data_IF_177852889580
#
_entry.id   IF_177852889580
#
_cell.length_a   1.000
_cell.length_b   1.000
_cell.length_c   1.000
_cell.angle_alpha   90.00
_cell.angle_beta   90.00
_cell.angle_gamma   90.00
#
_symmetry.space_group_name_H-M   'P 1'
#
loop_
_entity.id
_entity.type
_entity.pdbx_description
1 polymer ?
#
# COMPACT_ATOMS: atom_id res chain seq x y z
N UNK A 1 22.24 -18.33 3.79
CA UNK A 1 21.56 -17.39 4.09
C UNK A 1 22.03 -16.10 3.57
N UNK A 2 21.46 -15.22 2.65
CA UNK A 2 22.08 -13.90 2.19
C UNK A 2 21.43 -12.76 3.02
N UNK A 3 22.28 -11.92 2.75
CA UNK A 3 22.16 -11.27 4.06
C UNK A 3 20.88 -10.12 3.60
N UNK A 4 20.22 -9.61 4.78
CA UNK A 4 19.49 -8.91 4.52
C UNK A 4 19.81 -7.26 3.95
N UNK A 5 21.25 -6.92 3.52
CA UNK A 5 21.62 -5.89 3.02
C UNK A 5 21.91 -6.48 1.48
N UNK A 6 22.33 -7.60 1.18
CA UNK A 6 21.81 -8.32 -0.46
C UNK A 6 20.88 -8.38 -1.11
N UNK A 7 19.82 -8.23 -0.20
CA UNK A 7 18.54 -8.30 -0.74
C UNK A 7 17.80 -6.76 -0.74
N UNK A 8 18.49 -5.91 0.13
CA UNK A 8 18.16 -4.81 -0.12
C UNK A 8 18.97 -4.47 -1.54
N UNK A 9 19.91 -4.68 -1.88
CA UNK A 9 20.84 -4.42 -3.14
C UNK A 9 19.93 -4.36 -4.01
N UNK A 10 20.02 -6.14 -4.19
CA UNK A 10 18.83 -6.27 -5.48
C UNK A 10 17.35 -5.92 -5.73
N UNK A 11 16.74 -5.44 -4.46
CA UNK A 11 15.55 -4.87 -4.49
C UNK A 11 14.29 -6.07 -4.74
N UNK A 12 15.34 -7.47 -3.59
CA UNK A 12 14.20 -8.46 -3.14
C UNK A 12 13.76 -8.17 -1.59
N UNK A 13 13.64 -7.33 -1.37
CA UNK A 13 12.69 -6.31 -0.13
C UNK A 13 11.71 -5.76 -0.69
N UNK A 14 10.44 -6.57 -1.17
CA UNK A 14 8.91 -5.99 -0.94
C UNK A 14 8.05 -6.66 -0.18
N UNK A 15 8.15 -5.42 0.84
CA UNK A 15 7.22 -6.20 2.01
C UNK A 15 6.38 -5.95 1.80
N UNK A 16 5.43 -5.22 0.78
CA UNK A 16 4.12 -4.55 0.32
C UNK A 16 3.78 -5.65 -0.68
N UNK A 17 4.45 -6.19 -1.24
CA UNK A 17 3.74 -7.35 -2.38
C UNK A 17 4.28 -8.68 -1.47
N UNK A 18 4.65 -8.60 -0.55
CA UNK A 18 4.69 -9.87 0.25
C UNK A 18 3.38 -9.92 1.41
N UNK A 19 3.18 -8.65 1.87
CA UNK A 19 1.76 -8.63 2.39
C UNK A 19 0.59 -8.97 2.00
N UNK A 20 0.16 -10.50 2.16
CA UNK A 20 -1.18 -11.09 1.70
C UNK A 20 -1.88 -10.56 3.55
N UNK A 21 -2.94 -9.65 2.92
CA UNK A 21 -3.91 -9.56 4.25
C UNK A 21 -4.54 -10.87 4.87
N UNK A 22 -4.20 -11.76 5.69
CA UNK A 22 -4.57 -12.43 6.10
C UNK A 22 -6.45 -12.26 7.15
N UNK A 23 -6.41 -10.65 6.76
CA UNK A 23 -7.73 -10.42 7.11
C UNK A 23 -8.86 -10.56 6.49
N UNK A 24 -9.80 -11.77 6.94
CA UNK A 24 -11.11 -11.86 6.22
C UNK A 24 -11.92 -10.57 5.72
N UNK A 25 -11.63 -9.31 6.51
CA UNK A 25 -12.37 -8.00 6.72
C UNK A 25 -12.07 -7.35 4.97
N UNK A 26 -10.40 -7.88 5.03
CA UNK A 26 -9.45 -6.99 3.95
C UNK A 26 -10.40 -7.87 2.26
N UNK A 27 -10.99 -9.04 2.53
CA UNK A 27 -11.04 -9.67 1.90
C UNK A 27 -12.51 -9.35 1.31
N UNK A 28 -13.65 -9.15 2.52
CA UNK A 28 -14.72 -8.86 2.01
C UNK A 28 -14.77 -7.39 1.58
N UNK A 29 -14.21 -6.41 2.12
CA UNK A 29 -14.32 -4.85 1.11
C UNK A 29 -13.62 -5.14 -0.35
N UNK A 30 -12.77 -5.50 -0.49
CA UNK A 30 -11.99 -5.87 -2.14
C UNK A 30 -13.14 -6.05 -2.68
N UNK A 31 -13.86 -7.12 -2.42
CA UNK A 31 -15.20 -7.84 -3.21
C UNK A 31 -16.07 -6.81 -2.88
N UNK A 32 -16.65 -5.78 -2.36
CA UNK A 32 -17.46 -4.85 -2.07
C UNK A 32 -17.15 -3.90 -2.99
N UNK A 33 -16.17 -3.17 -3.01
CA UNK A 33 -15.22 -2.49 -4.20
C UNK A 33 -15.08 -2.69 -5.02
N UNK A 34 -15.27 -4.05 -5.84
CA UNK A 34 -15.38 -4.46 -6.92
C UNK A 34 -17.04 -4.34 -7.20
N UNK A 35 -17.93 -5.05 -6.72
CA UNK A 35 -19.27 -5.03 -6.96
C UNK A 35 -19.86 -3.54 -6.99
N UNK A 36 -19.62 -2.57 -6.25
CA UNK A 36 -19.96 -1.49 -6.50
C UNK A 36 -19.03 -0.90 -7.62
N UNK A 37 -18.10 -1.30 -7.96
CA UNK A 37 -17.35 -0.47 -9.36
C UNK A 37 -18.34 -0.73 -10.35
N UNK A 38 -18.42 -2.50 -10.77
CA UNK A 38 -19.35 -3.14 -12.09
C UNK A 38 -20.78 -2.41 -11.88
N UNK A 39 -21.10 -2.02 -10.72
CA UNK A 39 -22.65 -1.61 -10.68
C UNK A 39 -22.68 -0.33 -10.87
N UNK A 40 -21.09 0.55 -10.59
CA UNK A 40 -21.16 2.04 -11.60
C UNK A 40 -21.00 2.23 -12.89
N UNK A 41 -20.39 0.85 -13.50
CA UNK A 41 -20.35 1.07 -14.94
C UNK A 41 -21.28 0.72 -15.81
N UNK A 42 -21.76 0.25 -15.18
CA UNK A 42 -23.34 0.13 -16.05
C UNK A 42 -24.39 0.45 -15.98
N UNK A 43 -24.29 1.75 -14.82
CA UNK A 43 -25.43 2.75 -14.28
C UNK A 43 -25.38 4.48 -15.20
N UNK A 44 -24.24 4.48 -15.03
CA UNK A 44 -23.16 5.67 -15.57
C UNK A 44 -23.17 6.60 -16.57
N UNK A 45 -23.19 7.14 -17.50
CA UNK A 45 -22.72 7.61 -18.60
C UNK A 45 -20.99 7.05 -18.67
N UNK A 46 -20.02 6.44 -19.70
CA UNK A 46 -19.08 6.31 -19.72
C UNK A 46 -17.97 7.19 -19.17
N UNK A 47 -18.22 8.74 -19.92
CA UNK A 47 -17.72 9.79 -19.34
C UNK A 47 -17.55 10.18 -17.70
N UNK A 48 -18.85 9.86 -17.29
CA UNK A 48 -18.85 9.91 -15.38
C UNK A 48 -18.33 9.00 -15.29
N UNK A 49 -18.01 7.60 -15.44
CA UNK A 49 -17.57 6.85 -14.75
C UNK A 49 -16.14 6.90 -14.78
N UNK A 50 -15.61 7.17 -16.41
CA UNK A 50 -14.18 8.11 -16.47
C UNK A 50 -13.53 8.94 -15.48
N UNK A 51 -14.40 9.58 -14.79
CA UNK A 51 -14.09 10.55 -13.98
C UNK A 51 -13.99 10.26 -12.63
N UNK A 52 -14.41 8.92 -12.28
CA UNK A 52 -14.49 8.14 -10.98
C UNK A 52 -13.42 7.52 -10.90
N UNK A 53 -12.83 7.05 -12.00
CA UNK A 53 -11.88 5.75 -12.17
C UNK A 53 -10.49 6.54 -11.62
N UNK A 54 -10.82 7.91 -12.70
CA UNK A 54 -9.32 8.88 -12.15
C UNK A 54 -9.37 9.09 -10.96
N UNK A 55 -10.36 9.68 -10.25
CA UNK A 55 -10.68 10.10 -9.11
C UNK A 55 -9.56 8.85 -8.50
N UNK A 56 -10.54 7.63 -8.15
CA UNK A 56 -10.12 6.40 -7.82
C UNK A 56 -8.10 6.05 -7.61
N UNK A 57 -7.35 6.32 -9.04
CA UNK A 57 -6.41 6.51 -9.36
C UNK A 57 -5.13 7.42 -8.70
N UNK A 58 -6.10 8.73 -8.54
CA UNK A 58 -5.51 9.56 -8.22
C UNK A 58 -5.75 9.51 -6.42
N UNK A 59 -6.81 9.07 -6.08
CA UNK A 59 -6.72 8.26 -4.51
C UNK A 59 -5.18 7.10 -4.09
N UNK A 60 -5.33 6.40 -5.31
CA UNK A 60 -4.27 5.61 -5.15
C UNK A 60 -2.65 5.91 -4.92
N UNK A 61 -2.80 7.06 -6.05
CA UNK A 61 -1.28 7.88 -5.56
C UNK A 61 -1.09 8.34 -4.54
N UNK A 62 -1.68 8.73 -4.20
CA UNK A 62 -1.70 9.74 -2.98
C UNK A 62 -1.44 8.93 -1.55
N UNK A 63 -2.70 7.83 -1.05
CA UNK A 63 -2.54 6.84 -0.64
C UNK A 63 -0.86 5.97 -0.67
N UNK A 64 -0.26 5.78 -1.58
CA UNK A 64 1.17 5.11 -1.89
C UNK A 64 2.52 5.92 -1.38
N UNK A 65 1.87 7.57 -1.76
CA UNK A 65 3.12 8.85 -1.60
C UNK A 65 2.99 8.63 -0.26
N UNK A 66 1.93 8.11 0.97
CA UNK A 66 1.83 8.36 2.13
C UNK A 66 2.25 7.48 2.61
N UNK A 67 1.91 6.20 2.11
CA UNK A 67 2.94 5.06 2.63
C UNK A 67 4.30 4.83 2.45
N UNK A 68 4.69 5.57 1.63
CA UNK A 68 6.03 5.30 1.27
C UNK A 68 6.84 6.31 2.15
N UNK A 69 6.05 7.45 2.01
CA UNK A 69 6.78 8.67 3.54
C UNK A 69 6.36 7.77 5.14
N UNK A 70 5.20 7.26 5.59
CA UNK A 70 5.18 6.31 6.74
C UNK A 70 6.30 5.26 6.58
N UNK A 71 6.80 4.56 5.80
CA UNK A 71 7.61 4.06 5.66
C UNK A 71 9.12 4.48 5.75
N UNK A 72 9.21 5.41 5.42
CA UNK A 72 10.91 5.80 5.31
C UNK A 72 11.36 6.61 7.07
N UNK A 73 9.87 6.91 7.60
CA UNK A 73 9.58 7.33 8.41
C UNK A 73 9.48 6.57 9.81
N UNK A 74 8.88 5.25 9.94
CA UNK A 74 9.08 4.51 10.70
C UNK A 74 10.49 3.39 10.93
N UNK A 75 11.16 3.35 9.60
CA UNK A 75 12.84 3.02 9.50
C UNK A 75 13.42 4.08 10.17
N UNK A 76 13.51 5.56 10.65
CA UNK A 76 14.42 6.25 11.06
C UNK A 76 14.07 6.15 12.54
N UNK A 77 12.63 6.03 12.87
CA UNK A 77 12.12 5.47 14.25
C UNK A 77 12.80 4.64 14.82
N UNK A 78 12.84 3.47 14.22
CA UNK A 78 13.29 2.11 14.72
C UNK A 78 14.86 2.56 14.26
N UNK A 79 15.24 3.06 14.25
CA UNK A 79 17.13 3.32 13.83
C UNK A 79 17.21 4.16 15.56
N UNK A 80 16.19 5.35 15.58
CA UNK A 80 16.75 5.74 16.80
C UNK A 80 16.93 4.72 18.03
N UNK A 81 15.21 4.31 18.20
CA UNK A 81 15.10 3.29 19.03
C UNK A 81 16.48 2.08 19.29
N UNK A 82 16.97 1.91 18.46
CA UNK A 82 17.83 0.92 18.73
C UNK A 82 18.43 1.47 19.38
N UNK A 83 19.19 2.74 18.62
CA UNK A 83 20.32 3.55 18.71
C UNK A 83 19.97 3.43 20.53
N UNK A 84 19.04 4.13 21.17
CA UNK A 84 18.67 4.46 22.67
C UNK A 84 19.03 3.18 23.20
N UNK A 85 18.34 1.97 22.91
CA UNK A 85 18.45 1.14 23.58
C UNK A 85 19.96 0.26 23.60
N UNK A 86 21.07 0.37 22.68
CA UNK A 86 22.48 0.46 22.59
C UNK A 86 23.35 1.15 23.17
N UNK A 87 22.97 2.50 23.14
CA UNK A 87 23.89 3.53 23.86
C UNK A 87 23.37 4.74 24.82
N UNK A 88 22.31 3.99 25.60
CA UNK A 88 21.62 4.52 27.14
C UNK A 88 21.73 3.65 27.92
#
# INVERSE_FOLDING_TARGET
MKSILEDMYYGNLRPDESIKSADPRAKQLHQEVMMLMDNYQKKLAAAEFEEIERLLDLVGELNSMHAAAAFVQGYRIGALMIMEVYCG
#
